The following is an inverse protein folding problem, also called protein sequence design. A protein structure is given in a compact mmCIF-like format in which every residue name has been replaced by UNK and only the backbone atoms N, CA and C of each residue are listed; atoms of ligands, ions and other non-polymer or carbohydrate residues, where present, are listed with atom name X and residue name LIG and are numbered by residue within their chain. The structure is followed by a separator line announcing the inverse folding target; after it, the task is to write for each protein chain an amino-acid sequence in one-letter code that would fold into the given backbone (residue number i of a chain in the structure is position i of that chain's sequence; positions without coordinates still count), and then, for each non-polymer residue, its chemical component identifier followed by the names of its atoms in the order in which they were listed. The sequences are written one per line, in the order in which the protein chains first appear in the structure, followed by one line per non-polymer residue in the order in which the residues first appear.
data_IF_491155700902
#
_entry.id   IF_491155700902
#
_cell.length_a   1.000
_cell.length_b   1.000
_cell.length_c   1.000
_cell.angle_alpha   90.00
_cell.angle_beta   90.00
_cell.angle_gamma   90.00
#
_symmetry.space_group_name_H-M   'P 1'
#
loop_
_entity.id
_entity.type
_entity.pdbx_description
1 polymer ?
#
# COMPACT_ATOMS: atom_id res chain seq x y z
N UNK A 1 -10.92 -24.25 -8.15
CA UNK A 1 -9.98 -23.33 -9.04
C UNK A 1 -10.46 -21.60 -9.01
N UNK A 2 -11.79 -21.56 -8.02
CA UNK A 2 -11.81 -20.47 -8.42
C UNK A 2 -10.79 -19.55 -7.20
N UNK A 3 -10.64 -19.90 -6.23
CA UNK A 3 -9.59 -19.27 -5.18
C UNK A 3 -8.10 -19.09 -5.11
N UNK A 4 -7.86 -19.63 -6.12
CA UNK A 4 -6.18 -18.96 -6.46
C UNK A 4 -6.21 -18.13 -7.29
N UNK A 5 -7.09 -18.25 -8.17
CA UNK A 5 -7.57 -16.67 -9.39
C UNK A 5 -7.83 -15.53 -8.48
N UNK A 6 -9.00 -15.81 -7.64
CA UNK A 6 -9.03 -14.22 -6.76
C UNK A 6 -7.69 -13.73 -6.11
N UNK A 7 -7.29 -14.95 -5.25
CA UNK A 7 -6.19 -14.68 -4.77
C UNK A 7 -5.13 -14.04 -5.65
N UNK A 8 -4.98 -13.89 -7.06
CA UNK A 8 -4.33 -13.62 -7.77
C UNK A 8 -4.69 -12.48 -8.01
N UNK A 9 -5.75 -12.39 -8.40
CA UNK A 9 -6.34 -10.88 -8.60
C UNK A 9 -5.92 -9.85 -7.45
N UNK A 10 -6.33 -10.29 -6.48
CA UNK A 10 -6.13 -9.36 -5.08
C UNK A 10 -4.70 -9.27 -4.66
N UNK A 11 -3.42 -9.93 -5.43
CA UNK A 11 -1.87 -9.60 -5.50
C UNK A 11 -1.47 -8.55 -6.63
N UNK A 12 -2.37 -8.89 -7.50
CA UNK A 12 -1.95 -7.79 -9.12
C UNK A 12 -2.44 -6.37 -8.31
N UNK A 13 -3.70 -6.18 -8.26
CA UNK A 13 -4.43 -5.42 -7.58
C UNK A 13 -3.27 -4.35 -5.82
N UNK A 14 -2.70 -5.10 -5.56
CA UNK A 14 -1.80 -5.01 -4.19
C UNK A 14 -0.52 -4.22 -5.37
N UNK A 15 -0.14 -4.82 -6.30
CA UNK A 15 1.14 -4.39 -7.10
C UNK A 15 0.68 -3.17 -7.44
N UNK A 16 -0.49 -2.72 -8.63
CA UNK A 16 -0.39 -1.72 -8.85
C UNK A 16 -1.33 -0.60 -7.87
N UNK A 17 -1.79 -1.07 -6.40
CA UNK A 17 -1.38 0.20 -5.55
C UNK A 17 -0.47 0.63 -5.03
N UNK A 18 0.64 -0.41 -4.96
CA UNK A 18 1.92 0.10 -4.42
C UNK A 18 2.75 1.25 -5.47
N UNK A 19 2.36 0.72 -6.96
CA UNK A 19 3.18 1.79 -7.73
C UNK A 19 2.12 2.95 -7.77
N UNK A 20 0.60 3.14 -7.35
CA UNK A 20 0.08 4.82 -7.40
C UNK A 20 0.74 5.23 -5.84
N UNK A 21 0.59 4.09 -5.63
CA UNK A 21 1.63 5.00 -3.94
C UNK A 21 2.75 5.44 -4.01
N UNK A 22 3.68 4.41 -4.89
CA UNK A 22 5.34 5.32 -5.53
C UNK A 22 4.86 6.48 -5.93
N UNK A 23 4.28 6.75 -6.58
CA UNK A 23 4.26 7.97 -7.53
C UNK A 23 3.66 9.30 -6.85
N UNK A 24 2.61 8.98 -5.88
CA UNK A 24 2.42 9.63 -4.80
C UNK A 24 0.84 10.20 -5.49
N UNK A 25 0.22 9.46 -6.03
CA UNK A 25 -1.24 9.77 -6.49
C UNK A 25 -2.22 8.64 -5.31
N UNK A 26 -2.61 9.75 -4.60
CA UNK A 26 -3.18 9.46 -3.66
C UNK A 26 -4.62 8.89 -4.18
N UNK A 27 -5.17 9.84 -5.22
CA UNK A 27 -6.48 9.79 -5.76
C UNK A 27 -6.71 7.84 -6.60
N UNK A 28 -5.95 7.69 -7.95
CA UNK A 28 -5.95 6.81 -8.01
C UNK A 28 -6.11 5.61 -7.37
N UNK A 29 -4.69 5.30 -5.77
CA UNK A 29 -4.64 4.68 -4.63
C UNK A 29 -5.80 4.38 -4.39
N UNK A 30 -6.83 5.44 -3.61
CA UNK A 30 -8.07 5.25 -3.23
C UNK A 30 -9.37 4.44 -4.19
N UNK A 31 -9.07 5.07 -5.49
CA UNK A 31 -10.11 4.53 -6.65
C UNK A 31 -10.43 2.86 -6.61
N UNK A 32 -8.88 2.28 -6.86
CA UNK A 32 -8.44 1.10 -6.59
C UNK A 32 -8.78 0.80 -5.62
N UNK A 33 -8.59 0.58 -4.23
CA UNK A 33 -8.65 -0.02 -3.19
C UNK A 33 -10.71 0.23 -3.18
N UNK A 34 -11.42 1.08 -3.85
CA UNK A 34 -13.24 1.41 -3.45
C UNK A 34 -13.16 0.28 -4.70
N UNK A 35 -12.38 -0.02 -6.04
CA UNK A 35 -13.37 -0.56 -7.22
C UNK A 35 -12.51 -2.37 -6.95
N UNK A 36 -11.84 -2.45 -5.81
CA UNK A 36 -11.65 -3.95 -5.59
C UNK A 36 -12.74 -4.42 -5.36
N UNK A 37 -12.60 -5.96 -6.04
CA UNK A 37 -13.95 -7.08 -5.34
C UNK A 37 -13.45 -7.41 -3.47
N UNK A 38 -11.95 -7.58 -3.44
CA UNK A 38 -12.01 -7.58 -2.17
C UNK A 38 -10.65 -6.60 -1.64
N UNK A 39 -10.64 -5.76 -1.15
CA UNK A 39 -10.02 -4.80 -0.64
C UNK A 39 -9.28 -4.87 0.68
N UNK A 40 -9.72 -5.88 1.58
CA UNK A 40 -8.89 -6.39 2.46
C UNK A 40 -8.04 -7.43 2.03
N UNK A 41 -8.02 -8.80 1.03
CA UNK A 41 -6.67 -9.16 0.36
C UNK A 41 -5.83 -7.99 -0.38
N UNK A 42 -6.50 -6.94 -0.91
CA UNK A 42 -5.59 -6.16 -1.57
C UNK A 42 -4.42 -5.30 -0.78
N UNK A 43 -5.14 -4.84 0.86
CA UNK A 43 -4.48 -4.34 1.52
C UNK A 43 -3.33 -5.54 2.69
N UNK A 44 -4.00 -6.34 2.68
CA UNK A 44 -3.35 -7.60 3.23
C UNK A 44 -1.49 -7.69 2.23
N UNK A 45 -2.18 -7.56 0.59
CA UNK A 45 -1.13 -7.95 -0.04
C UNK A 45 -0.03 -6.80 -0.24
N UNK A 46 -0.66 -5.89 -0.04
CA UNK A 46 -0.11 -4.36 0.23
C UNK A 46 0.76 -4.29 1.28
N UNK A 47 0.66 -4.78 2.70
CA UNK A 47 1.29 -5.08 3.79
C UNK A 47 3.05 -5.76 3.32
N UNK A 48 2.27 -7.36 2.52
CA UNK A 48 3.57 -8.15 2.22
C UNK A 48 4.20 -7.20 1.34
N UNK A 49 3.84 -6.54 0.49
CA UNK A 49 4.61 -6.14 -0.49
C UNK A 49 5.70 -5.15 0.13
N UNK A 50 5.28 -4.25 1.20
CA UNK A 50 5.90 -3.08 1.98
C UNK A 50 6.97 -3.47 2.77
N UNK A 51 7.01 -5.03 3.36
CA UNK A 51 7.38 -5.91 4.50
C UNK A 51 8.70 -6.44 3.75
N UNK A 52 8.28 -6.51 2.37
CA UNK A 52 9.66 -7.37 1.50
C UNK A 52 10.70 -5.52 1.03
N UNK A 53 9.61 -4.93 0.90
CA UNK A 53 10.28 -3.50 0.36
C UNK A 53 11.34 -3.06 1.53
N UNK A 54 10.88 -2.85 2.78
CA UNK A 54 10.99 -2.48 4.26
C UNK A 54 12.37 -3.20 4.33
N UNK A 55 12.57 -4.51 4.15
CA UNK A 55 13.52 -5.38 4.69
C UNK A 55 14.91 -5.01 4.15
N UNK A 56 15.77 -4.41 3.44
CA UNK A 56 16.75 -4.02 2.73
C UNK A 56 16.76 -2.33 3.00
N UNK A 57 16.23 -1.89 3.72
CA UNK A 57 15.75 -0.15 3.88
C UNK A 57 16.64 -0.05 5.30
N UNK A 58 17.29 1.03 5.44
CA UNK A 58 18.05 1.96 5.91
C UNK A 58 17.52 1.89 7.67
N UNK A 59 18.12 1.56 8.53
CA UNK A 59 16.67 1.51 10.04
C UNK A 59 17.03 3.23 10.16
N UNK A 60 18.23 4.21 9.74
CA UNK A 60 18.04 5.49 9.85
C UNK A 60 17.24 6.13 8.89
N UNK A 61 17.09 5.76 8.11
CA UNK A 61 16.06 6.35 7.06
C UNK A 61 14.32 6.13 7.34
N UNK A 62 14.27 5.12 8.13
CA UNK A 62 13.03 4.84 8.33
C UNK A 62 12.64 5.34 10.07
N UNK A 63 13.43 5.66 10.58
CA UNK A 63 13.32 6.05 11.98
C UNK A 63 13.44 7.77 11.76
N UNK A 64 13.97 8.23 10.40
CA UNK A 64 13.37 9.74 10.03
C UNK A 64 12.46 9.87 9.50
N UNK A 65 11.69 8.74 8.65
CA UNK A 65 11.07 8.93 8.11
C UNK A 65 9.44 8.92 9.09
N UNK A 66 9.34 8.34 9.87
CA UNK A 66 8.47 8.17 11.10
C UNK A 66 8.39 8.95 11.40
N UNK A 67 9.87 9.91 12.60
CA UNK A 67 9.57 10.94 13.08
C UNK A 67 9.39 12.54 12.36
N UNK A 68 9.08 12.17 11.01
CA UNK A 68 8.85 12.89 9.95
C UNK A 68 7.67 12.89 10.01
N UNK A 69 6.88 11.85 9.71
CA UNK A 69 4.70 12.05 10.07
C UNK A 69 4.27 12.25 10.89
N UNK A 70 5.58 12.08 12.45
CA UNK A 70 4.41 12.56 13.09
C UNK A 70 4.50 13.96 13.89
N UNK A 71 5.82 14.56 12.75
CA UNK A 71 5.61 16.13 12.61
C UNK A 71 4.38 16.64 12.09
N UNK A 72 3.69 16.01 10.68
CA UNK A 72 2.98 16.19 10.05
C UNK A 72 2.20 16.06 10.25
N UNK A 73 1.48 15.13 10.59
CA UNK A 73 0.24 14.37 11.28
C UNK A 73 -0.60 14.28 9.89
N UNK A 74 -1.73 13.84 10.11
CA UNK A 74 -2.48 13.09 9.11
C UNK A 74 -3.17 14.47 8.26
N UNK A 75 -3.11 14.71 7.05
CA UNK A 75 -3.48 16.24 6.13
C UNK A 75 -5.03 15.97 6.87
N UNK A 76 -5.41 17.72 7.05
CA UNK A 76 -6.74 17.85 7.02
C UNK A 76 -8.12 17.28 6.98
N UNK A 77 -9.16 16.87 7.66
CA UNK A 77 -10.16 16.55 7.42
C UNK A 77 -10.53 17.47 6.30
N UNK A 78 -11.22 17.39 4.98
CA UNK A 78 -11.63 18.63 4.11
C UNK A 78 -13.29 18.22 4.39
#
# INVERSE_FOLDING_TARGET
MGLDDSNMGAWLEAIALFETAREGDHIASARLVRSSANPEDVTLNLMRLLAVYLRDESPQKLDRFIATSHRVGPPPLL
#
